data_IF_029425174269
#
_entry.id   IF_029425174269
#
_cell.length_a   1.000
_cell.length_b   1.000
_cell.length_c   1.000
_cell.angle_alpha   90.00
_cell.angle_beta   90.00
_cell.angle_gamma   90.00
#
_symmetry.space_group_name_H-M   'P 1'
#
loop_
_entity.id
_entity.type
_entity.pdbx_description
1 polymer ?
#
# COMPACT_ATOMS: atom_id res chain seq x y z
N UNK A 1 10.51 -12.75 -11.11
CA UNK A 1 9.77 -11.96 -9.66
C UNK A 1 8.18 -12.22 -9.79
N UNK A 2 7.54 -13.16 -8.71
CA UNK A 2 6.26 -13.14 -9.01
C UNK A 2 5.89 -11.58 -8.57
N UNK A 3 5.41 -10.97 -9.19
CA UNK A 3 4.33 -9.72 -8.49
C UNK A 3 3.59 -10.47 -7.61
N UNK A 4 3.53 -10.61 -6.21
CA UNK A 4 2.09 -11.16 -5.56
C UNK A 4 1.23 -10.13 -6.86
N UNK A 5 0.10 -10.54 -7.04
CA UNK A 5 -1.32 -9.77 -6.86
C UNK A 5 -1.48 -9.28 -5.66
N UNK A 6 -1.83 -8.29 -4.97
CA UNK A 6 -2.62 -8.04 -3.83
C UNK A 6 -3.58 -8.15 -3.29
N UNK A 7 -3.18 -9.56 -2.99
CA UNK A 7 -3.64 -10.77 -2.07
C UNK A 7 -4.59 -10.65 -0.66
N UNK A 8 -4.39 -11.65 0.11
CA UNK A 8 -5.19 -11.12 1.22
C UNK A 8 -4.74 -10.36 1.91
N UNK A 9 -5.40 -9.57 2.99
CA UNK A 9 -4.09 -8.94 4.54
C UNK A 9 -3.33 -9.73 4.76
N UNK A 10 -2.05 -9.73 5.24
CA UNK A 10 -1.42 -9.80 6.11
C UNK A 10 -2.00 -9.63 7.57
N UNK A 11 -1.06 -10.71 8.66
CA UNK A 11 -1.12 -10.27 10.05
C UNK A 11 -0.88 -8.56 10.06
N UNK A 12 -0.14 -8.31 9.66
CA UNK A 12 0.33 -6.91 10.02
C UNK A 12 -0.90 -5.68 9.39
N UNK A 13 -1.36 -6.05 8.24
CA UNK A 13 -2.14 -5.28 7.29
C UNK A 13 -3.62 -5.49 8.43
N UNK A 14 -3.70 -6.79 8.55
CA UNK A 14 -4.92 -7.04 9.41
C UNK A 14 -5.03 -5.62 11.12
N UNK A 15 -3.94 -5.56 11.81
CA UNK A 15 -3.68 -5.34 12.58
C UNK A 15 -3.70 -3.59 12.23
N UNK A 16 -3.32 -3.03 11.07
CA UNK A 16 -3.46 -1.72 11.29
C UNK A 16 -5.36 -1.81 10.60
N UNK A 17 -6.14 -2.55 9.72
CA UNK A 17 -7.41 -2.54 10.12
C UNK A 17 -8.17 -2.09 11.53
N UNK A 18 -7.62 -3.04 12.50
CA UNK A 18 -7.70 -3.01 14.19
C UNK A 18 -7.26 -1.73 14.21
N UNK A 19 -6.84 -1.16 13.95
CA UNK A 19 -6.45 0.19 15.14
C UNK A 19 -6.90 1.54 13.41
N UNK A 20 -7.50 1.38 12.77
CA UNK A 20 -8.37 2.07 12.24
C UNK A 20 -9.36 2.19 12.52
N UNK A 21 -10.49 0.84 12.72
CA UNK A 21 -11.73 1.00 13.38
C UNK A 21 -11.67 1.61 14.82
N UNK A 22 -10.70 1.10 15.70
CA UNK A 22 -10.59 1.79 17.05
C UNK A 22 -10.82 3.43 17.22
N UNK A 23 -9.86 3.37 16.00
CA UNK A 23 -9.79 5.12 15.26
C UNK A 23 -10.72 5.93 15.08
N UNK A 24 -11.68 5.15 14.19
CA UNK A 24 -13.14 6.05 13.83
C UNK A 24 -14.05 5.52 14.85
N UNK A 25 -14.10 4.29 15.83
CA UNK A 25 -15.31 4.36 16.52
C UNK A 25 -15.02 5.10 17.61
N UNK A 26 -13.42 6.37 18.01
CA UNK A 26 -13.24 6.90 18.84
C UNK A 26 -13.84 8.09 18.76
N UNK A 27 -13.79 8.48 17.57
CA UNK A 27 -13.61 9.63 16.46
C UNK A 27 -15.36 10.33 16.92
N UNK A 28 -16.24 9.18 16.77
CA UNK A 28 -17.86 9.59 17.14
C UNK A 28 -18.36 10.36 15.28
N UNK A 29 -17.18 10.10 14.40
CA UNK A 29 -17.75 10.71 13.32
C UNK A 29 -18.79 10.13 12.40
N UNK A 30 -19.82 9.63 11.40
CA UNK A 30 -20.06 9.09 10.97
C UNK A 30 -19.52 8.19 9.84
N UNK A 31 -19.70 7.08 9.74
CA UNK A 31 -18.48 6.89 8.47
C UNK A 31 -19.17 7.01 7.26
N UNK A 32 -20.41 7.58 6.61
CA UNK A 32 -20.10 8.34 5.58
C UNK A 32 -19.53 9.76 5.17
N UNK A 33 -19.61 10.42 6.44
CA UNK A 33 -18.85 11.91 6.21
C UNK A 33 -17.14 11.24 6.52
N UNK A 34 -16.91 10.61 7.02
CA UNK A 34 -15.19 10.24 7.51
C UNK A 34 -14.85 9.53 6.14
N UNK A 35 -15.54 8.67 5.06
CA UNK A 35 -15.88 8.08 4.18
C UNK A 35 -15.61 8.69 2.75
N UNK A 36 -16.28 9.96 3.20
CA UNK A 36 -16.05 11.30 1.63
C UNK A 36 -14.62 12.38 2.34
N UNK A 37 -14.57 12.37 3.67
CA UNK A 37 -13.09 13.48 3.89
C UNK A 37 -11.78 12.25 3.11
N UNK A 38 -12.11 11.25 3.31
CA UNK A 38 -10.83 10.33 3.05
C UNK A 38 -11.13 9.88 1.64
N UNK A 39 -11.85 10.38 0.70
CA UNK A 39 -12.16 10.51 -0.61
C UNK A 39 -12.11 9.04 -1.16
N UNK A 40 -12.81 7.70 -0.22
CA UNK A 40 -12.86 6.41 -0.28
C UNK A 40 -14.24 6.18 -0.08
N UNK A 41 -14.43 5.20 -1.52
CA UNK A 41 -15.78 4.92 -1.78
C UNK A 41 -16.12 3.73 -0.89
N UNK A 42 -17.74 3.45 -0.41
CA UNK A 42 -18.02 2.40 0.85
C UNK A 42 -17.27 1.02 0.60
N UNK A 43 -17.62 0.71 -0.48
CA UNK A 43 -17.26 -0.67 -1.23
C UNK A 43 -15.45 -1.25 -1.15
N UNK A 44 -14.86 0.06 -1.29
CA UNK A 44 -13.52 -0.13 -1.65
C UNK A 44 -13.17 0.13 -0.05
N UNK A 45 -13.21 0.80 0.74
CA UNK A 45 -13.16 0.45 2.14
C UNK A 45 -13.21 -0.89 3.21
N UNK A 46 -14.51 -1.39 2.69
CA UNK A 46 -15.15 -2.40 3.62
C UNK A 46 -14.65 -3.91 2.95
N UNK A 47 -13.78 -3.77 1.50
CA UNK A 47 -13.38 -4.59 1.21
C UNK A 47 -11.70 -5.12 1.74
N UNK A 48 -11.51 -3.68 2.33
CA UNK A 48 -10.17 -3.87 2.58
C UNK A 48 -10.35 -4.07 4.36
N UNK A 49 -11.44 -3.84 4.78
CA UNK A 49 -11.85 -3.83 6.35
C UNK A 49 -11.66 -5.64 6.25
N UNK A 50 -12.76 -5.84 5.31
CA UNK A 50 -12.49 -7.80 5.85
C UNK A 50 -10.94 -8.66 5.07
N UNK A 51 -10.20 -7.82 5.20
CA UNK A 51 -8.90 -8.21 4.90
C UNK A 51 -8.81 -8.96 3.35
N UNK A 52 -9.84 -8.38 2.22
CA UNK A 52 -9.35 -9.35 1.15
C UNK A 52 -8.20 -8.32 0.19
N UNK A 53 -8.02 -7.54 0.69
CA UNK A 53 -7.15 -6.61 -0.03
C UNK A 53 -6.22 -5.64 1.55
N UNK A 54 -5.01 -5.71 1.45
CA UNK A 54 -4.62 -4.09 2.08
C UNK A 54 -5.08 -2.75 1.96
N UNK A 55 -5.26 -2.01 2.66
CA UNK A 55 -4.85 -0.58 2.66
C UNK A 55 -3.45 -0.54 2.32
N UNK A 56 -3.17 0.55 0.95
CA UNK A 56 -1.92 1.19 0.76
C UNK A 56 -1.37 2.22 1.77
N UNK A 57 -0.59 2.82 1.52
CA UNK A 57 0.34 4.05 2.56
C UNK A 57 -0.42 4.94 1.79
N UNK A 58 -1.19 5.11 0.68
CA UNK A 58 -1.90 6.41 0.43
C UNK A 58 -3.04 6.30 0.93
N UNK A 59 -3.74 5.19 1.21
CA UNK A 59 -5.18 4.56 1.42
C UNK A 59 -4.99 5.44 2.92
N UNK A 60 -4.00 4.73 3.91
CA UNK A 60 -3.63 4.93 5.75
C UNK A 60 -3.25 6.53 5.65
N UNK A 61 -2.57 7.22 4.97
CA UNK A 61 -3.03 8.90 4.67
C UNK A 61 -3.91 9.62 4.54
N UNK A 62 -4.56 9.19 3.87
CA UNK A 62 -5.85 9.36 3.61
C UNK A 62 -6.83 9.35 4.84
N UNK A 63 -6.71 7.90 5.31
CA UNK A 63 -7.56 7.81 6.49
C UNK A 63 -6.93 8.66 7.94
N UNK A 64 -5.74 8.51 8.16
CA UNK A 64 -5.30 9.13 8.88
C UNK A 64 -5.94 10.84 9.27
N UNK A 65 -5.61 11.40 8.11
CA UNK A 65 -6.16 12.80 7.56
C UNK A 65 -7.44 13.50 8.14
N UNK A 66 -8.28 12.38 7.71
CA UNK A 66 -9.57 12.29 8.17
C UNK A 66 -9.98 11.92 9.46
N UNK A 67 -9.33 11.67 10.11
CA UNK A 67 -9.49 11.19 11.48
C UNK A 67 -8.85 12.70 12.54
N UNK A 68 -7.77 13.53 11.68
CA UNK A 68 -6.79 14.45 12.45
C UNK A 68 -6.02 13.90 13.46
N UNK A 69 -5.23 12.98 12.49
CA UNK A 69 -4.10 11.87 13.00
C UNK A 69 -3.06 12.08 12.55
N UNK A 70 -1.66 11.41 12.59
CA UNK A 70 -0.61 11.36 11.62
C UNK A 70 -0.45 9.28 11.38
N UNK A 71 -0.31 9.25 9.67
CA UNK A 71 -0.09 8.27 9.21
C UNK A 71 0.71 7.00 10.36
N UNK A 72 2.16 7.55 10.60
CA UNK A 72 2.70 7.17 11.29
C UNK A 72 2.27 6.35 12.88
N UNK A 73 1.10 7.34 13.61
CA UNK A 73 0.42 6.99 14.76
C UNK A 73 -0.36 5.55 14.54
N UNK A 74 -1.12 5.48 13.31
CA UNK A 74 -1.53 4.52 12.76
C UNK A 74 -0.83 2.94 12.40
N UNK A 75 0.57 3.04 12.21
CA UNK A 75 1.11 1.91 11.31
C UNK A 75 1.91 1.80 12.95
N UNK A 76 2.08 2.18 13.79
CA UNK A 76 3.15 2.31 14.79
C UNK A 76 2.08 1.57 16.00
N UNK A 77 0.92 1.75 15.79
CA UNK A 77 -0.20 1.41 17.10
C UNK A 77 -0.39 -0.25 16.23
N UNK A 78 0.07 -0.48 15.05
CA UNK A 78 0.17 -2.04 14.32
C UNK A 78 1.35 -3.06 14.54
N UNK A 79 2.61 -2.10 14.75
CA UNK A 79 3.79 -2.29 14.79
C UNK A 79 4.05 -2.93 16.34
N UNK A 80 3.20 -2.50 17.26
CA UNK A 80 3.08 -3.54 18.40
C UNK A 80 2.58 -4.82 18.44
N UNK A 81 3.01 -6.02 17.80
CA UNK A 81 3.18 -7.27 18.92
C UNK A 81 3.37 -7.51 19.71
N UNK A 82 2.59 -8.70 20.36
CA UNK A 82 3.05 -9.32 21.69
C UNK A 82 3.85 -9.72 22.11
N UNK A 83 4.94 -8.93 21.25
CA UNK A 83 6.69 -10.14 21.47
C UNK A 83 7.40 -8.95 20.76
N UNK A 84 8.60 -7.57 21.19
CA UNK A 84 8.98 -6.94 20.30
C UNK A 84 10.73 -8.13 20.05
N UNK A 85 10.32 -8.60 18.23
CA UNK A 85 11.23 -9.35 17.53
C UNK A 85 12.48 -8.53 17.64
N UNK A 86 13.81 -8.27 18.02
CA UNK A 86 14.92 -8.10 17.29
C UNK A 86 15.04 -9.41 16.40
N UNK A 87 14.68 -8.26 15.00
CA UNK A 87 15.02 -8.91 13.93
C UNK A 87 16.25 -9.10 14.04
N UNK A 88 17.19 -9.99 14.21
CA UNK A 88 18.79 -9.89 12.75
C UNK A 88 18.57 -9.62 11.50
N UNK A 89 18.78 -8.44 11.23
CA UNK A 89 18.98 -8.68 9.96
C UNK A 89 19.69 -9.25 8.67
N UNK A 90 18.21 -9.83 8.65
CA UNK A 90 18.91 -11.10 7.47
C UNK A 90 20.46 -10.99 6.56
N UNK A 91 21.40 -11.97 6.77
CA UNK A 91 22.59 -11.71 6.32
C UNK A 91 22.22 -11.23 4.77
N UNK A 92 22.88 -10.49 4.31
CA UNK A 92 22.54 -9.86 2.85
C UNK A 92 23.16 -11.27 2.03
N UNK A 93 22.73 -11.91 1.23
CA UNK A 93 23.58 -13.04 0.24
C UNK A 93 24.49 -12.21 -0.51
N UNK A 94 25.75 -12.02 -0.27
CA UNK A 94 26.94 -11.60 -0.58
C UNK A 94 27.11 -11.67 -2.21
N UNK A 95 27.03 -12.42 -2.94
CA UNK A 95 26.78 -12.87 -3.94
C UNK A 95 26.34 -11.11 -4.98
N UNK A 96 26.89 -10.29 -5.71
CA UNK A 96 26.94 -9.26 -6.76
C UNK A 96 25.61 -9.93 -7.17
N UNK A 97 24.64 -8.97 -6.99
CA UNK A 97 23.37 -8.99 -8.16
C UNK A 97 23.93 -9.07 -9.43
N UNK A 98 23.05 -9.90 -10.27
CA UNK A 98 23.95 -10.19 -11.39
C UNK A 98 23.17 -8.97 -12.27
N UNK A 99 23.18 -7.90 -12.26
CA UNK A 99 22.84 -6.72 -13.11
C UNK A 99 23.11 -7.16 -14.49
N UNK A 100 23.41 -7.90 -15.13
CA UNK A 100 23.10 -8.36 -16.46
C UNK A 100 21.85 -8.86 -16.85
N UNK A 101 21.62 -9.62 -16.00
CA UNK A 101 19.99 -10.41 -15.84
C UNK A 101 18.80 -9.41 -15.85
N UNK A 102 18.78 -8.38 -14.73
CA UNK A 102 18.32 -7.06 -14.57
C UNK A 102 18.12 -6.24 -15.71
N UNK A 103 19.37 -5.96 -16.33
CA UNK A 103 19.08 -4.78 -17.70
C UNK A 103 18.48 -5.55 -18.66
N UNK A 104 18.71 -7.04 -19.00
CA UNK A 104 17.65 -7.30 -20.08
C UNK A 104 15.96 -7.28 -20.44
N UNK A 105 15.83 -7.84 -18.91
CA UNK A 105 14.38 -7.48 -18.51
C UNK A 105 13.77 -5.50 -19.28
N UNK A 106 14.29 -4.75 -18.66
CA UNK A 106 14.58 -3.37 -19.08
C UNK A 106 14.21 -2.89 -20.52
N UNK A 107 15.05 -3.66 -21.54
CA UNK A 107 14.72 -3.71 -22.95
C UNK A 107 13.73 -4.10 -23.57
N UNK A 108 13.18 -5.13 -23.14
CA UNK A 108 11.58 -6.03 -23.57
C UNK A 108 11.07 -4.71 -23.39
N UNK A 109 10.63 -4.03 -22.10
CA UNK A 109 9.80 -3.04 -22.16
C UNK A 109 9.98 -2.24 -22.96
N UNK A 110 10.80 -1.36 -23.30
CA UNK A 110 11.04 -0.35 -24.47
C UNK A 110 10.74 -0.67 -25.44
N UNK A 111 10.24 -2.31 -26.30
CA UNK A 111 10.31 -2.78 -27.53
C UNK A 111 8.70 -2.46 -27.98
N UNK A 112 8.33 -2.86 -26.75
CA UNK A 112 6.23 -2.82 -27.35
C UNK A 112 5.60 -0.83 -26.79
N UNK A 113 6.60 -0.24 -26.97
CA UNK A 113 5.94 1.01 -26.78
C UNK A 113 6.79 1.82 -28.00
N UNK A 114 6.50 1.04 -29.13
CA UNK A 114 6.27 1.78 -30.02
C UNK A 114 5.11 1.95 -31.21
N UNK A 115 4.51 3.33 -30.59
CA UNK A 115 3.01 3.49 -30.77
C UNK A 115 3.09 4.95 -31.33
N UNK A 116 2.81 5.66 -32.44
CA UNK A 116 2.73 6.91 -33.33
C UNK A 116 3.59 7.11 -33.11
N UNK A 117 4.84 7.74 -33.92
CA UNK A 117 5.38 8.81 -34.36
C UNK A 117 4.26 10.03 -34.50
N UNK A 118 4.02 11.21 -34.17
CA UNK A 118 3.10 12.09 -34.62
C UNK A 118 4.03 12.74 -35.93
N UNK A 119 3.37 13.05 -37.16
CA UNK A 119 4.40 13.32 -38.11
C UNK A 119 4.31 14.73 -37.78
N UNK A 120 5.16 15.56 -37.73
CA UNK A 120 4.74 17.31 -37.04
C UNK A 120 4.79 17.98 -38.56
N UNK A 121 4.65 17.84 -39.57
CA UNK A 121 4.29 18.37 -41.01
C UNK A 121 3.06 17.64 -41.88
N UNK A 122 2.02 18.55 -41.38
CA UNK A 122 0.64 18.76 -42.45
C UNK A 122 0.78 20.39 -42.35
N UNK A 123 0.85 21.02 -43.12
CA UNK A 123 0.45 22.21 -43.76
C UNK A 123 -0.33 22.25 -44.53
#
# INVERSE_FOLDING_TARGET
MIKRAVGEASEFSRRVVRIIEDAVGKSGVSISQFLAEAGMSRNYYYTRLRGEKPFNTNDIEAIADALGLDAMEILMGAAQPTGARVTEIRPKVTDEPNWDELDKGRKVAKKKSSAEELDPDQD
#
